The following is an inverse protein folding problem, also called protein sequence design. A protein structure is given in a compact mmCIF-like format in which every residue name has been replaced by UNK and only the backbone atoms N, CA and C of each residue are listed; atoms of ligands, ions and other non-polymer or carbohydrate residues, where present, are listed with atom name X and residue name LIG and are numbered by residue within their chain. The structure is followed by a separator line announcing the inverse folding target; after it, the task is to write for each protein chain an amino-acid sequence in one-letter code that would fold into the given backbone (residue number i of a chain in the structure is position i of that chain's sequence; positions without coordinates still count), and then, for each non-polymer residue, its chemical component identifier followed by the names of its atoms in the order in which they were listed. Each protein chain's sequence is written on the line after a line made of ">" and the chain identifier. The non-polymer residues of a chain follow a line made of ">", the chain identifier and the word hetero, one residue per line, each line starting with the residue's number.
data_IF_482538092605
#
_entry.id   IF_482538092605
#
_cell.length_a   1.000
_cell.length_b   1.000
_cell.length_c   1.000
_cell.angle_alpha   90.00
_cell.angle_beta   90.00
_cell.angle_gamma   90.00
#
_symmetry.space_group_name_H-M   'P 1'
#
loop_
_entity.id
_entity.type
_entity.pdbx_description
1 polymer ?
#
# COMPACT_ATOMS: atom_id res chain seq x y z
N UNK A 1 -29.34 16.74 10.56
CA UNK A 1 -30.18 15.21 10.89
C UNK A 1 -31.21 14.82 9.63
N UNK A 2 -32.59 15.71 9.40
CA UNK A 2 -33.88 15.88 8.72
C UNK A 2 -32.73 15.20 6.91
N UNK A 3 -32.40 16.44 7.00
CA UNK A 3 -31.57 16.64 5.67
C UNK A 3 -30.60 14.89 5.03
N UNK A 4 -29.79 15.21 5.61
CA UNK A 4 -28.90 13.39 5.57
C UNK A 4 -30.07 12.11 5.58
N UNK A 5 -30.91 12.22 6.65
CA UNK A 5 -32.36 11.17 6.61
C UNK A 5 -32.92 11.11 5.41
N UNK A 6 -33.64 12.32 4.71
CA UNK A 6 -34.46 12.43 3.44
C UNK A 6 -32.70 12.22 2.26
N UNK A 7 -31.92 12.28 2.30
CA UNK A 7 -30.61 11.96 1.15
C UNK A 7 -31.22 10.43 1.13
N UNK A 8 -30.78 9.87 2.53
CA UNK A 8 -30.78 8.49 2.72
C UNK A 8 -32.66 7.64 2.04
N UNK A 9 -33.27 8.00 2.31
CA UNK A 9 -34.71 8.09 1.97
C UNK A 9 -34.84 8.07 0.65
N UNK A 10 -34.23 8.85 0.16
CA UNK A 10 -33.98 9.46 -1.01
C UNK A 10 -33.88 8.40 -1.86
N UNK A 11 -32.40 7.82 -1.43
CA UNK A 11 -31.35 6.94 -1.66
C UNK A 11 -32.47 5.52 -2.18
N UNK A 12 -32.74 5.53 -0.75
CA UNK A 12 -33.67 3.37 -0.73
C UNK A 12 -33.90 3.29 -1.70
N UNK A 13 -35.52 4.94 -1.95
CA UNK A 13 -36.76 4.61 -2.56
C UNK A 13 -36.38 4.83 -4.24
N UNK A 14 -35.46 5.42 -4.29
CA UNK A 14 -34.67 5.57 -5.89
C UNK A 14 -33.71 3.82 -5.81
N UNK A 15 -33.21 3.29 -4.96
CA UNK A 15 -32.65 2.33 -5.43
C UNK A 15 -33.87 1.07 -5.87
N UNK A 16 -35.43 1.09 -5.26
CA UNK A 16 -36.30 0.57 -5.34
C UNK A 16 -37.16 0.40 -6.78
N UNK A 17 -37.00 1.78 -7.19
CA UNK A 17 -37.76 2.60 -8.46
C UNK A 17 -36.58 2.76 -9.24
N UNK A 18 -37.04 2.29 -10.49
CA UNK A 18 -35.79 2.21 -11.48
C UNK A 18 -36.11 3.68 -12.29
N UNK A 19 -35.66 5.22 -11.21
CA UNK A 19 -35.80 6.35 -11.65
C UNK A 19 -34.55 7.10 -11.54
N UNK A 20 -33.60 7.35 -12.36
CA UNK A 20 -32.68 8.03 -12.55
C UNK A 20 -31.20 8.10 -11.65
N UNK A 21 -30.07 7.44 -12.40
CA UNK A 21 -29.54 6.61 -11.81
C UNK A 21 -28.56 8.46 -11.22
N UNK A 22 -28.48 9.46 -11.62
CA UNK A 22 -28.01 10.94 -11.79
C UNK A 22 -28.27 11.12 -10.48
N UNK A 23 -29.63 10.64 -9.43
CA UNK A 23 -30.13 11.33 -8.04
C UNK A 23 -29.20 10.51 -7.40
N UNK A 24 -29.00 8.76 -7.70
CA UNK A 24 -28.33 8.17 -6.63
C UNK A 24 -26.67 8.44 -6.67
N UNK A 25 -25.97 8.66 -8.08
CA UNK A 25 -24.97 9.37 -8.04
C UNK A 25 -24.31 10.76 -7.11
N UNK A 26 -25.39 11.83 -7.34
CA UNK A 26 -25.68 13.15 -6.54
C UNK A 26 -25.36 12.34 -5.01
N UNK A 27 -26.20 11.60 -4.14
CA UNK A 27 -26.16 11.12 -3.30
C UNK A 27 -24.63 10.86 -2.23
N UNK A 28 -24.56 9.69 -3.22
CA UNK A 28 -23.33 9.02 -3.16
C UNK A 28 -21.80 10.01 -3.14
N UNK A 29 -21.77 10.91 -3.53
CA UNK A 29 -20.85 12.19 -3.98
C UNK A 29 -21.10 12.81 -2.51
N UNK A 30 -22.21 13.25 -2.26
CA UNK A 30 -22.04 14.26 -0.45
C UNK A 30 -21.91 12.83 -0.06
N UNK A 31 -21.78 11.95 0.58
CA UNK A 31 -21.74 10.96 1.66
C UNK A 31 -20.09 10.83 1.24
N UNK A 32 -19.61 10.78 0.34
CA UNK A 32 -18.08 10.67 -0.22
C UNK A 32 -17.20 11.65 0.89
N UNK A 33 -18.14 13.38 -0.38
CA UNK A 33 -17.50 14.37 0.94
C UNK A 33 -17.64 14.04 2.31
N UNK A 34 -18.81 13.75 2.71
CA UNK A 34 -18.71 13.88 4.49
C UNK A 34 -18.20 13.13 5.29
N UNK A 35 -17.75 12.20 4.21
CA UNK A 35 -16.82 10.60 5.05
C UNK A 35 -15.06 11.49 4.85
N UNK A 36 -14.88 11.77 3.61
CA UNK A 36 -13.95 12.38 3.22
C UNK A 36 -13.46 13.67 4.74
N UNK A 37 -14.41 14.67 5.24
CA UNK A 37 -14.19 15.78 5.78
C UNK A 37 -14.21 15.23 7.37
N UNK A 38 -15.03 13.74 7.06
CA UNK A 38 -14.91 13.22 9.09
C UNK A 38 -13.59 12.71 9.52
N UNK A 39 -13.59 12.27 7.99
CA UNK A 39 -11.95 11.78 7.96
C UNK A 39 -10.31 12.82 8.42
N UNK A 40 -10.18 13.77 7.57
CA UNK A 40 -9.71 14.61 8.53
C UNK A 40 -9.77 14.84 10.03
N UNK A 41 -10.90 15.38 9.78
CA UNK A 41 -10.97 16.38 11.06
C UNK A 41 -10.53 15.04 12.65
N UNK A 42 -11.22 13.67 12.03
CA UNK A 42 -10.21 12.94 13.24
C UNK A 42 -8.77 12.86 13.31
N UNK A 43 -8.17 13.05 11.93
CA UNK A 43 -6.58 13.00 12.29
C UNK A 43 -6.35 14.07 12.93
N UNK A 44 -6.97 14.95 12.66
CA UNK A 44 -6.21 15.75 13.58
C UNK A 44 -6.51 15.94 15.11
N UNK A 45 -7.62 15.36 15.36
CA UNK A 45 -7.93 15.05 17.20
C UNK A 45 -6.94 14.13 17.66
N UNK A 46 -6.58 12.91 16.63
CA UNK A 46 -5.58 12.17 16.88
C UNK A 46 -4.09 12.77 17.16
N UNK A 47 -4.26 13.71 16.31
CA UNK A 47 -2.65 14.02 16.52
C UNK A 47 -2.31 15.16 17.35
N UNK A 48 -3.37 15.74 18.02
CA UNK A 48 -3.64 17.46 18.80
C UNK A 48 -4.37 16.79 20.26
N UNK A 49 -4.53 15.56 20.35
CA UNK A 49 -5.27 15.23 21.62
C UNK A 49 -6.51 16.44 22.18
N UNK A 50 -6.96 16.93 20.95
CA UNK A 50 -8.00 17.99 21.12
C UNK A 50 -9.53 17.12 21.37
N UNK A 51 -10.14 17.65 22.67
CA UNK A 51 -11.77 16.97 22.63
C UNK A 51 -12.61 17.90 21.97
N UNK A 52 -12.63 17.16 20.36
CA UNK A 52 -13.46 17.66 19.97
C UNK A 52 -14.60 16.60 19.96
N UNK A 53 -15.94 17.70 19.71
CA UNK A 53 -17.42 17.14 19.69
C UNK A 53 -17.65 16.48 18.61
N UNK A 54 -16.84 15.28 18.16
CA UNK A 54 -17.44 14.18 17.05
C UNK A 54 -18.18 13.53 16.96
N UNK A 55 -19.03 13.49 18.14
CA UNK A 55 -20.54 12.94 18.04
C UNK A 55 -21.72 13.75 17.99
N UNK A 56 -21.20 14.95 17.46
CA UNK A 56 -22.14 16.44 16.25
C UNK A 56 -21.55 15.97 14.81
N UNK A 57 -20.73 15.67 14.76
CA UNK A 57 -19.96 15.70 13.39
C UNK A 57 -21.30 15.24 12.27
N UNK A 58 -21.01 15.61 11.38
CA UNK A 58 -21.97 14.65 9.67
C UNK A 58 -21.73 13.11 9.34
N UNK A 59 -19.97 12.94 9.57
CA UNK A 59 -19.92 12.11 9.12
C UNK A 59 -19.76 11.08 10.66
N UNK A 60 -20.38 11.11 11.62
CA UNK A 60 -20.07 10.24 12.85
C UNK A 60 -21.93 9.59 12.42
N UNK A 61 -22.90 10.95 12.12
CA UNK A 61 -24.28 10.42 12.29
C UNK A 61 -24.75 9.69 10.57
N UNK A 62 -23.90 10.08 9.68
CA UNK A 62 -23.67 9.44 8.37
C UNK A 62 -23.34 7.92 8.65
N UNK A 63 -22.30 7.17 9.27
CA UNK A 63 -22.00 5.81 9.84
C UNK A 63 -23.23 5.31 10.50
N UNK A 64 -23.85 6.07 11.14
CA UNK A 64 -25.10 5.00 11.71
C UNK A 64 -26.20 4.99 10.59
N UNK A 65 -26.41 6.13 9.96
CA UNK A 65 -27.24 5.82 8.95
C UNK A 65 -26.89 4.59 7.85
N UNK A 66 -25.65 4.52 6.45
CA UNK A 66 -24.99 3.71 6.13
C UNK A 66 -25.30 2.15 7.07
N UNK A 67 -25.00 2.07 8.75
CA UNK A 67 -24.79 1.20 9.53
C UNK A 67 -26.39 0.16 9.55
N UNK A 68 -27.55 1.14 8.94
CA UNK A 68 -28.94 0.58 9.17
C UNK A 68 -29.52 0.75 7.66
N UNK A 69 -28.68 1.15 6.90
CA UNK A 69 -29.31 1.37 5.16
C UNK A 69 -28.72 1.20 4.03
N UNK A 70 -27.15 0.95 4.70
CA UNK A 70 -26.53 0.66 3.05
C UNK A 70 -26.25 -0.85 2.49
N UNK A 71 -27.37 -0.74 1.62
CA UNK A 71 -27.68 -2.30 1.23
C UNK A 71 -26.10 -2.70 -0.73
N UNK A 72 -25.16 -2.75 0.21
CA UNK A 72 -24.20 -3.10 -0.60
C UNK A 72 -24.36 -4.18 -1.80
N UNK A 73 -24.98 -5.25 -1.22
CA UNK A 73 -25.47 -6.46 -2.16
C UNK A 73 -25.96 -5.94 -3.29
N UNK A 74 -26.79 -4.44 -3.54
CA UNK A 74 -27.87 -4.24 -4.53
C UNK A 74 -26.75 -3.21 -5.70
N UNK A 75 -26.09 -3.00 -5.37
CA UNK A 75 -25.11 -2.24 -6.19
C UNK A 75 -23.75 -3.25 -6.66
N UNK A 76 -23.00 -3.93 -6.11
CA UNK A 76 -22.34 -4.78 -6.62
C UNK A 76 -22.60 -5.57 -7.60
N UNK A 77 -24.22 -6.11 -7.92
CA UNK A 77 -24.52 -7.30 -8.62
C UNK A 77 -25.30 -6.17 -10.06
N UNK A 78 -24.63 -5.07 -10.64
CA UNK A 78 -25.18 -4.70 -11.64
C UNK A 78 -24.32 -5.01 -12.91
N UNK A 79 -24.86 -6.16 -13.30
CA UNK A 79 -24.30 -6.55 -14.69
C UNK A 79 -24.93 -6.12 -15.75
N UNK A 80 -24.64 -4.55 -16.15
CA UNK A 80 -24.45 -3.97 -17.41
C UNK A 80 -23.52 -3.07 -17.13
N UNK A 81 -22.96 -2.37 -18.40
CA UNK A 81 -22.14 -1.16 -18.55
C UNK A 81 -22.98 -0.07 -18.49
N UNK A 82 -24.18 0.14 -17.90
CA UNK A 82 -24.88 1.13 -17.81
C UNK A 82 -24.95 2.08 -16.56
N UNK A 83 -24.27 1.80 -15.52
CA UNK A 83 -24.59 2.21 -14.58
C UNK A 83 -22.99 2.03 -13.51
N UNK A 84 -21.89 2.98 -14.51
CA UNK A 84 -20.80 2.99 -13.94
C UNK A 84 -20.61 4.49 -12.68
N UNK A 85 -21.26 4.93 -13.26
CA UNK A 85 -21.79 6.13 -12.29
C UNK A 85 -21.72 5.61 -10.84
N UNK A 86 -23.16 4.85 -10.46
CA UNK A 86 -23.22 4.35 -9.62
C UNK A 86 -22.35 3.55 -8.96
N UNK A 87 -21.68 2.54 -9.94
CA UNK A 87 -20.04 1.61 -9.09
C UNK A 87 -19.42 2.72 -8.39
N UNK A 88 -19.14 3.66 -9.51
CA UNK A 88 -18.14 4.58 -9.22
C UNK A 88 -18.15 4.94 -7.65
N UNK A 89 -19.24 5.68 -7.63
CA UNK A 89 -19.63 6.94 -6.44
C UNK A 89 -19.75 5.55 -4.83
N UNK A 90 -20.23 4.10 -5.41
CA UNK A 90 -20.33 3.78 -4.20
C UNK A 90 -19.19 2.81 -3.87
N UNK A 91 -18.26 2.54 -4.64
CA UNK A 91 -16.71 2.58 -4.28
C UNK A 91 -15.54 3.63 -3.48
N UNK A 92 -16.41 4.52 -3.72
CA UNK A 92 -15.38 5.95 -3.66
C UNK A 92 -16.18 5.38 -2.36
N UNK A 93 -17.58 5.91 -1.65
CA UNK A 93 -17.96 5.34 -0.42
C UNK A 93 -17.04 4.32 0.03
N UNK A 94 -17.12 3.11 -0.02
CA UNK A 94 -16.55 1.91 0.47
C UNK A 94 -15.11 2.44 0.80
N UNK A 95 -14.10 2.77 -0.15
CA UNK A 95 -12.89 3.68 -0.05
C UNK A 95 -12.72 4.67 1.29
N UNK A 96 -13.96 5.44 1.62
CA UNK A 96 -13.40 6.25 2.32
C UNK A 96 -13.56 5.35 3.94
N UNK A 97 -15.02 4.00 4.25
CA UNK A 97 -14.71 3.68 4.93
C UNK A 97 -13.50 2.76 5.22
N UNK A 98 -12.85 2.19 4.16
CA UNK A 98 -11.47 1.48 4.99
C UNK A 98 -10.42 2.07 4.79
N UNK A 99 -10.69 3.12 4.19
CA UNK A 99 -9.31 4.55 4.96
C UNK A 99 -9.83 4.80 6.62
N UNK A 100 -10.97 5.32 6.80
CA UNK A 100 -11.21 5.47 8.00
C UNK A 100 -10.65 4.33 9.16
N UNK A 101 -11.21 2.85 8.90
CA UNK A 101 -9.96 1.67 9.41
C UNK A 101 -8.51 1.52 9.17
N UNK A 102 -8.32 1.80 8.34
CA UNK A 102 -6.88 1.81 8.38
C UNK A 102 -5.58 3.03 8.89
N UNK A 103 -6.57 3.85 9.32
CA UNK A 103 -6.26 5.18 10.13
C UNK A 103 -6.60 4.92 11.38
N UNK A 104 -7.11 3.59 11.98
CA UNK A 104 -6.95 2.93 13.13
C UNK A 104 -8.29 4.12 14.13
N UNK A 105 -8.86 4.83 13.39
CA UNK A 105 -9.96 6.13 13.98
C UNK A 105 -10.84 5.60 14.87
N UNK A 106 -10.79 4.02 15.18
CA UNK A 106 -11.77 3.58 15.76
C UNK A 106 -12.13 3.47 17.25
N UNK A 107 -10.19 3.84 17.92
CA UNK A 107 -10.16 4.70 19.06
C UNK A 107 -10.82 5.76 19.71
N UNK A 108 -10.47 6.73 18.70
CA UNK A 108 -11.27 7.86 19.21
C UNK A 108 -12.85 7.61 18.80
N UNK A 109 -13.55 6.80 18.14
CA UNK A 109 -14.75 6.96 18.27
C UNK A 109 -15.47 6.33 19.73
N UNK A 110 -17.01 7.24 19.82
CA UNK A 110 -17.55 6.48 20.88
C UNK A 110 -17.88 5.15 20.05
N UNK A 111 -18.68 4.48 22.11
CA UNK A 111 -18.50 2.90 21.91
C UNK A 111 -19.91 2.47 20.81
N UNK A 112 -20.73 3.05 20.69
CA UNK A 112 -21.74 3.53 19.83
C UNK A 112 -21.73 3.22 18.18
N UNK A 113 -20.94 4.66 17.93
CA UNK A 113 -20.11 4.78 16.43
C UNK A 113 -19.23 3.49 16.30
N UNK A 114 -18.09 3.35 17.26
CA UNK A 114 -17.72 2.18 16.93
C UNK A 114 -18.22 0.52 16.92
N UNK A 115 -19.27 0.67 17.09
CA UNK A 115 -20.04 -0.68 16.56
C UNK A 115 -21.08 -0.55 15.61
N UNK A 116 -21.35 0.41 15.35
CA UNK A 116 -22.15 0.97 14.06
C UNK A 116 -20.84 0.78 12.80
N UNK A 117 -19.87 1.31 12.95
CA UNK A 117 -18.53 1.48 12.01
C UNK A 117 -18.06 -0.45 12.05
N UNK A 118 -18.11 -1.20 12.80
CA UNK A 118 -17.75 -2.68 12.85
C UNK A 118 -18.88 -2.92 12.07
N UNK A 119 -19.96 -3.04 12.32
CA UNK A 119 -20.75 -3.58 11.75
C UNK A 119 -20.73 -3.59 10.10
N UNK A 120 -20.42 -2.28 9.66
CA UNK A 120 -20.26 -1.75 8.34
C UNK A 120 -19.26 -2.49 7.69
N UNK A 121 -18.08 -2.52 8.40
CA UNK A 121 -16.64 -3.45 8.31
C UNK A 121 -17.16 -4.38 7.94
N UNK A 122 -18.01 -5.58 8.80
CA UNK A 122 -17.86 -6.91 8.72
C UNK A 122 -19.06 -6.72 7.24
N UNK A 123 -20.06 -5.96 7.12
CA UNK A 123 -20.91 -6.15 5.72
C UNK A 123 -19.64 -6.01 4.51
N UNK A 124 -19.14 -5.27 4.48
CA UNK A 124 -18.04 -4.57 3.48
C UNK A 124 -17.27 -6.35 3.14
N UNK A 125 -16.84 -6.20 4.14
CA UNK A 125 -15.25 -7.52 4.33
C UNK A 125 -16.22 -9.15 3.59
N UNK A 126 -17.61 -9.10 3.94
CA UNK A 126 -18.47 -10.04 3.45
C UNK A 126 -18.41 -9.97 1.91
N UNK A 127 -18.43 -8.99 1.40
CA UNK A 127 -18.51 -8.94 0.41
C UNK A 127 -17.20 -8.62 -0.92
N UNK A 128 -16.00 -9.28 0.13
CA UNK A 128 -14.60 -8.47 -0.39
C UNK A 128 -14.14 -9.47 -1.62
N UNK A 129 -14.81 -10.86 -1.85
CA UNK A 129 -14.88 -11.60 -2.75
C UNK A 129 -15.41 -10.79 -4.38
N UNK A 130 -16.38 -10.16 -3.92
CA UNK A 130 -17.75 -9.51 -5.26
C UNK A 130 -16.86 -8.59 -5.54
N UNK A 131 -16.06 -7.41 -4.59
CA UNK A 131 -15.00 -6.13 -5.09
C UNK A 131 -14.13 -6.59 -6.06
N UNK A 132 -13.51 -7.93 -5.24
CA UNK A 132 -12.05 -8.35 -6.40
C UNK A 132 -12.66 -8.82 -8.01
N UNK A 133 -13.62 -9.26 -7.71
CA UNK A 133 -14.86 -9.92 -9.14
C UNK A 133 -14.53 -7.96 -9.91
N UNK A 134 -14.76 -7.03 -9.54
CA UNK A 134 -14.83 -5.68 -10.33
C UNK A 134 -13.38 -4.88 -10.83
N UNK A 135 -12.71 -5.90 -10.56
CA UNK A 135 -10.93 -5.80 -10.98
C UNK A 135 -11.46 -5.87 -12.75
N UNK A 136 -11.89 -6.92 -13.04
CA UNK A 136 -12.66 -7.25 -14.27
C UNK A 136 -13.65 -5.91 -15.29
N UNK A 137 -14.09 -4.90 -14.35
CA UNK A 137 -14.44 -3.70 -14.83
C UNK A 137 -13.94 -3.12 -16.14
N UNK A 138 -14.69 -2.56 -17.06
CA UNK A 138 -13.99 -1.76 -17.96
C UNK A 138 -13.73 -0.25 -17.89
N UNK A 139 -14.05 -0.38 -16.36
CA UNK A 139 -14.47 1.39 -15.86
C UNK A 139 -12.47 2.01 -15.25
N UNK A 140 -11.96 2.56 -15.68
CA UNK A 140 -10.60 2.76 -14.79
C UNK A 140 -10.63 2.99 -13.59
N UNK A 141 -12.00 4.26 -13.41
CA UNK A 141 -12.66 4.50 -12.61
C UNK A 141 -12.64 3.96 -11.17
N UNK A 142 -13.25 2.64 -11.71
CA UNK A 142 -13.85 1.70 -10.34
C UNK A 142 -12.95 0.77 -10.36
N UNK A 143 -11.32 0.12 -11.15
CA UNK A 143 -10.34 -0.74 -10.91
C UNK A 143 -9.53 0.20 -10.72
N UNK A 144 -9.23 1.55 -10.38
CA UNK A 144 -8.31 1.89 -9.45
C UNK A 144 -9.05 2.41 -7.62
N UNK A 145 -10.20 1.95 -7.38
CA UNK A 145 -11.04 2.31 -6.45
C UNK A 145 -10.80 1.00 -5.77
N UNK A 146 -11.09 -0.55 -6.66
CA UNK A 146 -11.12 -1.33 -6.16
C UNK A 146 -9.52 -1.77 -6.21
N UNK A 147 -8.72 -1.81 -6.03
CA UNK A 147 -6.99 -1.81 -5.93
C UNK A 147 -7.09 -1.13 -4.63
N UNK A 148 -7.51 0.26 -4.51
CA UNK A 148 -7.19 0.90 -3.00
C UNK A 148 -7.95 0.12 -2.29
N UNK A 149 -8.85 0.11 -2.46
CA UNK A 149 -10.23 -0.94 -1.27
C UNK A 149 -9.49 -2.25 -0.83
N UNK A 150 -8.56 -2.62 -2.15
CA UNK A 150 -7.85 -3.83 -1.33
C UNK A 150 -6.75 -3.62 -0.44
N UNK A 151 -6.09 -2.68 -1.33
CA UNK A 151 -5.12 -2.12 -0.17
C UNK A 151 -4.88 -2.09 1.21
N UNK A 152 -6.01 -1.27 1.42
CA UNK A 152 -6.62 -0.37 2.46
C UNK A 152 -7.01 -1.76 3.52
N UNK A 153 -8.16 -2.80 2.78
CA UNK A 153 -8.13 -3.91 3.55
C UNK A 153 -6.73 -4.88 3.93
N UNK A 154 -6.07 -5.13 3.14
CA UNK A 154 -5.21 -5.59 3.34
C UNK A 154 -4.35 -4.84 4.54
N UNK A 155 -3.79 -3.74 4.78
CA UNK A 155 -3.30 -2.87 5.69
C UNK A 155 -4.06 -3.32 6.81
N UNK A 156 -5.13 -3.26 7.34
CA UNK A 156 -6.28 -3.33 8.62
C UNK A 156 -6.08 -4.14 8.81
N UNK A 157 -6.61 -5.91 8.36
CA UNK A 157 -7.25 -6.42 8.45
C UNK A 157 -6.64 -8.12 8.92
N UNK A 158 -6.55 -8.71 10.75
CA UNK A 158 -5.98 -9.62 10.90
C UNK A 158 -6.30 -10.90 10.56
N UNK A 159 -7.30 -11.06 8.98
CA UNK A 159 -7.98 -12.39 8.79
C UNK A 159 -7.11 -12.78 7.45
N UNK A 160 -6.41 -13.82 7.75
CA UNK A 160 -5.47 -14.42 6.90
C UNK A 160 -5.94 -15.20 5.77
N UNK A 161 -7.33 -15.55 6.11
CA UNK A 161 -7.79 -15.92 4.69
C UNK A 161 -8.44 -14.93 3.88
N UNK A 162 -8.75 -14.00 4.37
CA UNK A 162 -9.28 -12.32 3.32
C UNK A 162 -8.24 -12.02 2.67
N UNK A 163 -6.97 -11.75 3.38
CA UNK A 163 -5.90 -12.01 2.64
C UNK A 163 -5.51 -12.57 1.71
N UNK A 164 -5.32 -14.36 1.66
CA UNK A 164 -5.74 -15.01 0.72
C UNK A 164 -6.80 -14.58 -0.39
N UNK A 165 -8.06 -14.27 -0.27
CA UNK A 165 -8.69 -14.27 -1.06
C UNK A 165 -8.40 -13.31 -2.20
N UNK A 166 -8.20 -12.02 -1.13
CA UNK A 166 -7.24 -10.64 -2.24
C UNK A 166 -6.17 -10.88 -2.99
N UNK A 167 -5.28 -12.23 -2.29
CA UNK A 167 -4.03 -12.56 -2.97
C UNK A 167 -4.17 -13.02 -4.16
N UNK A 168 -5.20 -14.01 -4.47
CA UNK A 168 -5.70 -15.06 -5.49
C UNK A 168 -6.57 -14.09 -6.73
N UNK A 169 -7.48 -12.72 -5.88
CA UNK A 169 -7.42 -11.93 -6.99
C UNK A 169 -7.31 -11.30 -7.78
N UNK A 170 -6.26 -10.32 -6.71
CA UNK A 170 -5.03 -9.87 -8.03
C UNK A 170 -4.34 -10.72 -8.33
N UNK A 171 -4.13 -11.72 -8.38
CA UNK A 171 -3.20 -12.82 -9.04
C UNK A 171 -3.43 -13.07 -10.44
N UNK A 172 -5.03 -13.18 -10.38
CA UNK A 172 -6.23 -13.23 -11.82
C UNK A 172 -6.15 -12.01 -12.52
N UNK A 173 -5.73 -10.96 -12.31
CA UNK A 173 -6.13 -9.44 -12.17
C UNK A 173 -4.63 -9.85 -13.32
N UNK A 174 -3.52 -9.80 -12.09
CA UNK A 174 -1.76 -9.59 -12.80
C UNK A 174 -1.83 -10.82 -13.83
N UNK A 175 -2.47 -12.08 -14.23
CA UNK A 175 -2.15 -13.01 -15.25
C UNK A 175 -2.71 -12.52 -16.11
N UNK A 176 -3.93 -11.85 -16.23
CA UNK A 176 -4.97 -11.54 -17.33
C UNK A 176 -4.29 -9.96 -18.27
N UNK A 177 -3.35 -9.38 -17.39
CA UNK A 177 -2.76 -8.24 -17.55
C UNK A 177 -1.54 -8.74 -18.40
N UNK A 178 -1.01 -9.68 -18.18
CA UNK A 178 0.00 -10.64 -18.34
C UNK A 178 0.08 -11.38 -19.92
N UNK A 179 -1.52 -11.90 -19.94
CA UNK A 179 -2.20 -12.37 -21.29
C UNK A 179 -2.53 -11.60 -22.31
N UNK A 180 -2.23 -10.33 -21.92
CA UNK A 180 -2.91 -9.44 -23.37
C UNK A 180 -2.01 -8.95 -24.04
N UNK A 181 -2.52 -8.60 -25.46
CA UNK A 181 -1.77 -9.09 -26.47
C UNK A 181 -0.96 -7.63 -26.18
N UNK A 182 -1.23 -6.76 -26.05
CA UNK A 182 -1.20 -5.45 -25.89
C UNK A 182 -0.05 -5.00 -24.79
N UNK A 183 0.34 -5.59 -23.92
CA UNK A 183 1.35 -5.80 -22.39
C UNK A 183 2.96 -4.75 -23.62
N UNK A 184 2.98 -5.49 -24.71
CA UNK A 184 4.71 -4.84 -25.12
C UNK A 184 4.16 -3.23 -25.42
N UNK A 185 3.28 -2.77 -26.05
CA UNK A 185 3.17 -1.70 -26.41
C UNK A 185 2.68 -0.81 -25.01
N UNK A 186 2.01 -1.45 -24.02
CA UNK A 186 2.03 -0.67 -22.73
C UNK A 186 3.05 -0.40 -22.00
N UNK A 187 4.10 -1.15 -21.97
CA UNK A 187 5.41 -0.96 -21.32
C UNK A 187 6.14 -0.08 -22.49
N UNK A 188 6.30 0.16 -23.51
CA UNK A 188 7.03 0.80 -24.46
C UNK A 188 6.29 2.00 -24.42
N UNK A 189 4.91 2.12 -24.28
CA UNK A 189 4.13 3.26 -24.29
C UNK A 189 3.97 4.29 -22.87
N UNK A 190 4.64 3.35 -21.97
CA UNK A 190 4.93 4.20 -20.55
C UNK A 190 6.48 4.01 -20.23
N UNK A 191 7.27 3.84 -20.81
CA UNK A 191 8.73 4.11 -21.52
C UNK A 191 8.73 5.75 -21.90
N UNK A 192 7.80 6.10 -22.80
CA UNK A 192 7.57 7.67 -22.76
C UNK A 192 7.42 8.34 -22.06
N UNK A 193 8.61 8.74 -20.87
CA UNK A 193 8.62 9.76 -19.87
C UNK A 193 7.65 11.33 -20.30
N UNK A 194 7.17 11.43 -21.58
CA UNK A 194 6.68 12.29 -21.73
C UNK A 194 4.50 11.92 -21.54
N UNK A 195 4.23 12.28 -20.54
CA UNK A 195 2.77 12.88 -20.65
C UNK A 195 2.03 12.52 -19.50
N UNK A 196 1.35 13.96 -18.70
CA UNK A 196 0.69 14.31 -17.84
C UNK A 196 -0.59 13.59 -18.45
N UNK A 197 -1.07 12.91 -17.18
CA UNK A 197 -1.94 12.84 -16.85
C UNK A 197 -3.62 12.94 -17.44
N UNK A 198 -3.88 12.59 -19.01
CA UNK A 198 -4.62 13.00 -20.23
C UNK A 198 -4.54 11.95 -20.93
N UNK A 199 -4.58 10.58 -20.61
CA UNK A 199 -4.97 9.35 -21.75
C UNK A 199 -6.03 9.20 -21.14
N UNK A 200 -7.31 9.72 -21.97
CA UNK A 200 -8.21 9.25 -22.24
C UNK A 200 -8.72 8.08 -22.29
N UNK A 201 -9.92 7.40 -21.93
CA UNK A 201 -10.80 6.42 -21.78
C UNK A 201 -10.41 5.33 -23.17
N UNK A 202 -9.55 5.08 -23.98
CA UNK A 202 -9.37 4.05 -24.86
C UNK A 202 -9.10 2.86 -24.20
N UNK A 203 -9.94 2.00 -23.43
CA UNK A 203 -9.67 0.85 -23.40
C UNK A 203 -9.51 0.10 -25.13
N UNK A 204 -8.09 -0.41 -25.04
CA UNK A 204 -7.56 -0.43 -26.34
C UNK A 204 -7.54 -2.28 -25.99
N UNK A 205 -7.62 -2.60 -25.01
CA UNK A 205 -7.74 -4.10 -24.78
C UNK A 205 -8.50 -4.63 -23.84
N UNK A 206 -9.01 -6.09 -23.84
CA UNK A 206 -9.63 -6.52 -22.84
C UNK A 206 -9.68 -6.53 -21.23
N UNK A 207 -8.65 -5.37 -21.01
CA UNK A 207 -8.04 -5.44 -19.58
C UNK A 207 -8.02 -3.84 -19.22
N UNK A 208 -8.82 -2.90 -18.73
CA UNK A 208 -8.87 -1.45 -18.02
C UNK A 208 -7.52 -1.82 -17.12
N UNK A 209 -6.93 -0.91 -17.93
CA UNK A 209 -5.18 -0.68 -16.69
C UNK A 209 -4.89 0.74 -17.16
N UNK A 210 -3.72 0.94 -16.03
CA UNK A 210 -2.62 2.30 -16.30
C UNK A 210 -1.59 2.11 -15.12
N UNK A 211 -0.86 3.06 -15.53
CA UNK A 211 0.38 2.87 -14.74
C UNK A 211 0.00 2.96 -12.88
N UNK A 212 -0.97 3.87 -12.96
CA UNK A 212 -1.16 3.83 -11.45
C UNK A 212 -1.76 2.63 -10.85
N UNK A 213 -2.43 1.85 -11.82
CA UNK A 213 -3.35 0.51 -11.10
C UNK A 213 -2.14 -0.28 -11.02
N UNK A 214 -0.78 -0.40 -11.87
CA UNK A 214 0.53 -0.93 -11.78
C UNK A 214 0.76 -0.45 -10.37
N UNK A 215 1.20 0.72 -10.16
CA UNK A 215 2.11 0.91 -8.84
C UNK A 215 1.29 0.43 -7.72
N UNK A 216 -0.50 0.56 -7.68
CA UNK A 216 -1.13 0.37 -6.64
C UNK A 216 -1.23 -1.19 -6.54
N UNK A 217 -1.16 -2.20 -7.59
CA UNK A 217 -1.26 -3.51 -7.49
C UNK A 217 0.61 -3.67 -6.93
N UNK A 218 1.55 -3.51 -7.32
CA UNK A 218 3.01 -4.04 -6.57
C UNK A 218 2.42 -3.15 -5.30
N UNK A 219 2.10 -2.22 -4.70
CA UNK A 219 1.86 -2.06 -3.17
C UNK A 219 0.87 -3.09 -2.73
N UNK A 220 -0.22 -3.32 -2.88
CA UNK A 220 -0.95 -4.30 -2.26
C UNK A 220 -0.25 -5.47 -2.32
N UNK A 221 1.14 -6.14 -3.14
CA UNK A 221 1.63 -7.36 -3.22
C UNK A 221 2.29 -7.13 -2.04
N UNK A 222 3.27 -6.11 -1.65
CA UNK A 222 4.31 -5.80 -0.58
C UNK A 222 2.97 -5.65 0.62
N UNK A 223 2.10 -5.14 1.09
CA UNK A 223 1.59 -4.76 2.08
C UNK A 223 0.78 -6.36 2.27
N UNK A 224 0.34 -7.25 1.84
CA UNK A 224 -0.06 -8.56 1.51
C UNK A 224 1.28 -9.51 1.84
N UNK A 225 2.13 -9.12 1.58
CA UNK A 225 3.86 -10.49 2.64
C UNK A 225 3.72 -10.01 3.66
N UNK A 226 3.94 -7.99 4.06
CA UNK A 226 4.30 -7.83 5.41
C UNK A 226 2.87 -7.94 6.14
N UNK A 227 2.12 -8.09 5.58
CA UNK A 227 0.65 -8.09 6.35
C UNK A 227 0.61 -10.23 6.99
N UNK A 228 0.97 -11.30 5.92
CA UNK A 228 1.14 -12.37 5.89
C UNK A 228 2.32 -12.61 7.28
N UNK A 229 3.60 -12.04 7.19
CA UNK A 229 4.34 -12.23 8.03
C UNK A 229 3.99 -11.82 8.75
N UNK A 230 3.65 -11.10 9.38
CA UNK A 230 3.31 -10.17 10.83
C UNK A 230 2.41 -11.57 11.41
N UNK A 231 0.96 -11.43 10.64
CA UNK A 231 0.14 -12.55 11.12
C UNK A 231 0.78 -13.75 11.91
N UNK A 232 1.81 -14.76 10.92
CA UNK A 232 2.15 -15.89 11.30
C UNK A 232 3.75 -15.31 12.35
N UNK A 233 3.78 -14.10 12.41
CA UNK A 233 4.72 -13.90 13.83
C UNK A 233 3.65 -13.45 15.22
N UNK A 234 2.80 -13.58 14.95
CA UNK A 234 1.80 -13.43 16.11
C UNK A 234 1.62 -14.81 17.17
N UNK A 235 1.98 -15.05 17.75
CA UNK A 235 1.33 -16.63 18.29
C UNK A 235 0.14 -16.43 19.05
N UNK A 236 -0.81 -16.51 17.66
CA UNK A 236 -2.45 -16.46 17.75
C UNK A 236 -2.72 -17.59 17.82
N UNK A 237 -3.12 -18.60 19.21
CA UNK A 237 -3.32 -20.15 19.11
C UNK A 237 -4.71 -20.71 17.84
N UNK A 238 -5.66 -18.91 17.84
CA UNK A 238 -6.78 -19.43 17.22
C UNK A 238 -6.65 -18.99 15.89
N UNK A 239 -5.86 -19.33 14.78
CA UNK A 239 -6.18 -19.49 13.39
C UNK A 239 -7.57 -20.28 12.81
N UNK A 240 -8.65 -19.68 13.13
CA UNK A 240 -10.10 -20.75 12.53
C UNK A 240 -9.33 -20.04 10.85
N UNK A 241 -9.05 -21.13 9.98
CA UNK A 241 -9.15 -21.03 8.62
C UNK A 241 -10.54 -21.99 7.93
N UNK A 242 -10.83 -20.86 7.25
CA UNK A 242 -12.03 -21.10 6.26
C UNK A 242 -11.18 -22.20 4.73
N UNK A 243 -10.41 -21.42 4.88
CA UNK A 243 -9.33 -21.80 3.54
C UNK A 243 -8.36 -22.77 3.83
N UNK A 244 -8.21 -24.02 3.31
CA UNK A 244 -7.35 -25.06 4.22
C UNK A 244 -6.21 -24.72 3.61
N UNK A 245 -4.88 -25.30 4.27
CA UNK A 245 -3.32 -25.17 4.39
C UNK A 245 -2.91 -25.39 2.74
N UNK A 246 -3.44 -26.70 2.10
CA UNK A 246 -2.66 -26.74 0.54
C UNK A 246 -3.78 -26.05 0.12
N UNK A 247 -4.72 -25.48 0.17
CA UNK A 247 -5.44 -24.14 -1.25
C UNK A 247 -4.12 -23.20 -1.41
N UNK A 248 -3.73 -22.37 0.35
CA UNK A 248 -2.76 -21.68 0.56
C UNK A 248 -1.48 -21.98 -0.10
N UNK A 249 -1.01 -22.56 0.10
CA UNK A 249 0.16 -23.36 -0.69
C UNK A 249 0.08 -23.32 -2.04
N UNK A 250 -1.06 -23.76 -2.44
CA UNK A 250 -0.83 -23.90 -4.23
C UNK A 250 -1.17 -22.27 -4.52
N UNK A 251 -1.96 -21.40 -3.96
CA UNK A 251 -1.86 -20.24 -4.26
C UNK A 251 -0.22 -19.46 -4.09
N UNK A 252 -0.14 -19.66 -3.28
CA UNK A 252 1.26 -19.24 -3.38
C UNK A 252 2.48 -19.49 -4.33
N UNK A 253 2.51 -21.07 -4.17
CA UNK A 253 3.26 -21.62 -5.65
C UNK A 253 2.85 -21.36 -6.86
N UNK A 254 1.26 -20.56 -7.06
CA UNK A 254 1.10 -20.15 -8.37
C UNK A 254 1.88 -18.93 -8.40
N UNK A 255 1.91 -17.90 -7.36
CA UNK A 255 2.57 -16.45 -7.30
C UNK A 255 4.08 -16.94 -7.25
N UNK A 256 5.02 -17.99 -6.51
CA UNK A 256 6.47 -18.31 -7.23
C UNK A 256 6.42 -18.48 -7.91
N UNK A 257 5.71 -19.48 -9.12
CA UNK A 257 6.28 -19.58 -10.73
C UNK A 257 5.55 -18.71 -11.62
N UNK A 258 4.94 -17.87 -11.03
CA UNK A 258 4.60 -16.80 -11.99
C UNK A 258 5.54 -15.46 -11.79
N UNK A 259 5.74 -15.15 -10.53
CA UNK A 259 7.18 -14.14 -10.00
C UNK A 259 8.29 -14.39 -10.92
N UNK A 260 8.98 -15.97 -10.65
CA UNK A 260 9.32 -16.62 -11.56
C UNK A 260 9.96 -16.20 -12.81
N UNK A 261 8.43 -16.31 -13.56
CA UNK A 261 8.65 -16.22 -15.45
C UNK A 261 8.44 -14.68 -15.15
N UNK A 262 8.44 -13.84 -14.47
CA UNK A 262 8.47 -12.67 -15.06
C UNK A 262 9.80 -11.64 -14.25
N UNK A 263 10.29 -12.28 -13.77
CA UNK A 263 11.94 -11.77 -13.27
C UNK A 263 12.85 -12.25 -13.96
N UNK A 264 12.68 -13.30 -14.46
CA UNK A 264 13.70 -14.35 -15.73
C UNK A 264 14.02 -13.57 -17.03
N UNK A 265 12.67 -13.07 -17.34
CA UNK A 265 12.47 -12.00 -18.37
C UNK A 265 13.04 -10.56 -19.00
N UNK A 266 13.17 -9.80 -17.79
CA UNK A 266 13.44 -8.33 -17.52
C UNK A 266 14.64 -7.84 -16.49
N UNK A 267 15.72 -7.82 -17.01
CA UNK A 267 17.10 -7.76 -16.58
C UNK A 267 16.98 -5.85 -15.68
N UNK A 268 15.89 -5.21 -17.05
CA UNK A 268 15.70 -3.81 -16.71
C UNK A 268 14.69 -3.59 -15.86
N UNK A 269 13.89 -4.73 -15.60
CA UNK A 269 12.50 -4.14 -14.41
C UNK A 269 12.62 -3.12 -13.38
N UNK A 270 14.10 -3.44 -12.46
CA UNK A 270 14.30 -2.34 -11.61
C UNK A 270 13.90 -0.81 -11.88
N UNK A 271 14.73 -0.57 -13.07
CA UNK A 271 14.63 0.93 -13.59
C UNK A 271 13.42 0.89 -13.79
N UNK A 272 12.65 0.38 -15.18
CA UNK A 272 11.29 0.80 -14.51
C UNK A 272 10.30 0.68 -13.99
N UNK A 273 10.60 -0.09 -12.74
CA UNK A 273 9.77 0.43 -11.72
C UNK A 273 9.76 1.97 -11.13
N UNK A 274 11.10 2.09 -10.42
CA UNK A 274 11.70 2.97 -10.39
C UNK A 274 11.22 4.60 -11.37
N UNK A 275 11.13 4.57 -12.17
CA UNK A 275 11.09 5.33 -13.07
C UNK A 275 9.47 5.73 -13.47
N UNK A 276 8.35 4.64 -13.00
CA UNK A 276 6.85 4.77 -12.51
C UNK A 276 6.84 5.39 -11.27
N UNK A 277 7.54 5.76 -10.35
CA UNK A 277 7.00 6.09 -9.24
C UNK A 277 8.20 7.59 -8.88
N UNK A 278 8.93 7.78 -9.81
CA UNK A 278 9.96 9.03 -10.00
C UNK A 278 9.00 10.08 -9.95
N UNK A 279 8.04 10.05 -10.71
CA UNK A 279 7.40 11.23 -11.34
C UNK A 279 6.16 11.72 -9.99
N UNK A 280 5.95 11.58 -8.67
CA UNK A 280 5.58 11.76 -7.56
C UNK A 280 6.06 11.34 -6.48
N UNK A 281 7.06 12.51 -5.70
CA UNK A 281 7.55 12.40 -4.73
C UNK A 281 6.98 11.46 -3.54
N UNK A 282 6.15 11.88 -3.32
CA UNK A 282 5.19 11.35 -2.39
C UNK A 282 4.68 9.90 -2.37
N UNK A 283 4.79 9.10 -3.92
CA UNK A 283 4.66 7.94 -4.47
C UNK A 283 5.72 7.59 -4.51
N UNK A 284 7.06 8.28 -4.69
CA UNK A 284 8.61 7.49 -4.52
C UNK A 284 8.94 7.50 -3.09
N UNK A 285 8.34 8.39 -2.05
CA UNK A 285 8.89 8.12 -0.87
C UNK A 285 8.03 6.91 -0.23
N UNK A 286 6.54 6.74 -0.54
CA UNK A 286 5.89 5.88 0.13
C UNK A 286 6.38 4.26 -0.38
N UNK A 287 6.51 4.20 -1.62
CA UNK A 287 7.06 3.44 -2.33
C UNK A 287 8.59 2.85 -1.49
N UNK A 288 9.39 3.55 -1.41
CA UNK A 288 10.65 3.52 -0.60
C UNK A 288 10.42 2.49 0.58
N UNK A 289 9.61 3.56 1.35
CA UNK A 289 9.41 3.26 2.88
C UNK A 289 8.57 1.85 2.97
N UNK A 290 7.60 1.40 1.96
CA UNK A 290 7.20 0.01 2.30
C UNK A 290 8.17 -0.88 1.40
N UNK A 291 9.28 -0.78 0.62
CA UNK A 291 9.83 -1.74 0.15
C UNK A 291 10.92 -1.76 1.27
N UNK A 292 11.71 -1.02 2.38
CA UNK A 292 12.38 -1.08 3.25
C UNK A 292 11.80 -1.67 4.62
N UNK A 293 10.01 -1.11 4.81
CA UNK A 293 9.72 -2.12 5.60
C UNK A 293 8.92 -3.52 5.90
N UNK A 294 9.09 -4.30 4.02
CA UNK A 294 8.80 -5.44 3.92
C UNK A 294 10.25 -6.41 3.96
N UNK A 295 11.63 -5.38 3.82
CA UNK A 295 12.96 -6.20 4.28
C UNK A 295 13.05 -6.18 5.83
N UNK A 296 12.93 -4.71 6.11
CA UNK A 296 12.80 -5.30 7.99
C UNK A 296 11.70 -6.67 8.46
N UNK A 297 10.49 -6.48 7.88
CA UNK A 297 9.58 -7.20 7.97
C UNK A 297 10.28 -8.82 7.94
N UNK A 298 10.68 -8.98 6.46
CA UNK A 298 10.85 -10.31 6.56
C UNK A 298 12.09 -10.51 7.18
N UNK A 299 13.24 -10.24 7.70
CA UNK A 299 14.23 -10.13 8.70
C UNK A 299 13.77 -10.82 9.81
N UNK A 300 12.74 -10.34 10.95
CA UNK A 300 12.26 -10.56 11.43
C UNK A 300 11.57 -11.68 11.17
N UNK A 301 10.56 -12.26 10.48
CA UNK A 301 10.19 -13.14 10.35
C UNK A 301 10.97 -14.70 10.10
N UNK A 302 12.43 -14.56 9.49
CA UNK A 302 13.30 -15.63 9.25
C UNK A 302 13.76 -15.94 10.31
N UNK A 303 14.56 -15.04 11.30
CA UNK A 303 14.74 -14.88 12.64
C UNK A 303 13.45 -16.11 13.74
N UNK A 304 12.22 -16.00 13.25
CA UNK A 304 11.00 -16.81 13.73
C UNK A 304 11.11 -17.65 13.39
N UNK A 305 11.48 -18.37 12.06
CA UNK A 305 11.01 -19.21 11.57
C UNK A 305 11.90 -20.29 11.95
N UNK A 306 13.60 -19.45 12.17
CA UNK A 306 14.60 -20.47 12.61
C UNK A 306 15.02 -21.17 14.08
N UNK A 307 13.89 -20.29 14.61
CA UNK A 307 13.78 -20.31 16.33
C UNK A 307 12.44 -21.66 15.79
N UNK A 308 11.52 -21.92 15.05
CA UNK A 308 10.41 -22.69 14.95
C UNK A 308 10.79 -24.07 14.71
N UNK A 309 12.16 -24.30 13.88
CA UNK A 309 12.61 -25.44 14.00
C UNK A 309 12.96 -26.57 15.34
N UNK A 310 13.45 -25.76 16.46
CA UNK A 310 13.62 -26.42 17.54
C UNK A 310 12.61 -26.82 18.67
N UNK A 311 11.04 -26.37 18.24
CA UNK A 311 10.04 -26.67 19.40
C UNK A 311 8.85 -27.48 18.50
N UNK A 312 8.76 -27.84 17.30
CA UNK A 312 7.93 -28.45 16.91
C UNK A 312 7.77 -29.85 16.81
N UNK A 313 6.47 -30.58 17.45
CA UNK A 313 6.07 -31.65 17.67
C UNK A 313 4.57 -32.31 16.94
N UNK A 314 3.60 -30.84 17.16
CA UNK A 314 2.31 -31.01 16.82
C UNK A 314 1.80 -31.09 15.07
N UNK A 315 0.99 -31.21 14.21
CA UNK A 315 0.46 -31.48 13.16
C UNK A 315 0.28 -30.19 12.65
N UNK A 316 -0.41 -28.91 13.22
CA UNK A 316 -0.72 -27.91 12.81
C UNK A 316 0.17 -26.92 12.58
N UNK A 317 1.31 -27.17 14.44
CA UNK A 317 2.53 -25.92 13.86
C UNK A 317 3.34 -26.58 12.84
N UNK A 318 3.34 -27.82 11.98
CA UNK A 318 4.00 -27.89 10.44
C UNK A 318 3.25 -27.49 9.45
N UNK A 319 1.45 -27.65 9.39
CA UNK A 319 1.62 -26.97 8.48
C UNK A 319 1.49 -25.83 8.34
N UNK A 320 1.54 -25.12 9.43
CA UNK A 320 1.93 -23.27 9.64
C UNK A 320 3.16 -22.96 8.83
N UNK A 321 4.09 -23.67 9.90
CA UNK A 321 5.34 -23.71 9.41
C UNK A 321 5.61 -24.11 7.63
N UNK A 322 4.92 -25.08 7.25
CA UNK A 322 5.01 -25.24 5.53
C UNK A 322 4.81 -23.60 4.90
N UNK A 323 3.71 -23.05 5.37
CA UNK A 323 3.39 -21.79 4.47
C UNK A 323 4.35 -20.78 5.25
N UNK A 324 4.82 -20.56 6.24
CA UNK A 324 6.05 -19.85 6.29
C UNK A 324 7.48 -19.70 5.85
N UNK A 325 7.92 -21.77 5.00
CA UNK A 325 8.56 -21.80 4.83
C UNK A 325 8.13 -21.12 2.88
N UNK A 326 7.47 -21.72 2.69
CA UNK A 326 6.78 -20.97 1.20
C UNK A 326 6.78 -19.63 1.04
N UNK A 327 6.41 -18.71 1.99
CA UNK A 327 6.46 -17.23 2.50
C UNK A 327 7.93 -16.77 1.89
N UNK A 328 9.19 -17.13 2.89
CA UNK A 328 10.08 -17.12 2.83
C UNK A 328 10.96 -17.27 1.51
N UNK A 329 10.54 -18.74 0.97
CA UNK A 329 11.30 -19.08 -0.44
C UNK A 329 10.60 -17.71 -1.67
N UNK A 330 9.58 -17.23 -1.51
CA UNK A 330 8.91 -16.56 -2.20
C UNK A 330 9.69 -14.83 -2.00
N UNK A 331 9.78 -14.57 -0.73
CA UNK A 331 10.57 -13.32 -0.56
C UNK A 331 12.17 -13.14 -0.55
N UNK A 332 12.47 -14.24 -0.30
CA UNK A 332 14.22 -14.48 -0.37
C UNK A 332 14.32 -14.08 -2.59
N UNK A 333 13.38 -15.05 -3.13
CA UNK A 333 13.55 -14.85 -4.38
C UNK A 333 13.50 -13.32 -5.17
N UNK A 334 12.12 -12.76 -4.37
CA UNK A 334 12.09 -11.32 -4.95
C UNK A 334 12.98 -9.97 -4.51
N UNK A 335 13.64 -10.48 -3.04
CA UNK A 335 14.42 -9.35 -3.01
C UNK A 335 15.75 -9.65 -3.64
N UNK A 336 16.16 -10.75 -4.22
CA UNK A 336 17.38 -10.98 -4.80
C UNK A 336 17.39 -10.23 -6.25
N UNK A 337 16.37 -9.69 -6.29
CA UNK A 337 15.75 -8.91 -7.58
C UNK A 337 15.56 -7.20 -7.53
N UNK A 338 15.13 -6.94 -6.21
CA UNK A 338 14.57 -5.75 -5.52
C UNK A 338 15.09 -5.71 -4.18
N UNK A 339 15.60 -4.98 -4.10
CA UNK A 339 15.97 -4.33 -2.37
C UNK A 339 16.17 -3.01 -2.70
N UNK A 340 15.72 -2.27 -1.05
CA UNK A 340 15.84 -0.66 -0.61
C UNK A 340 16.84 -0.59 -1.30
N UNK A 341 17.99 -0.98 -0.91
CA UNK A 341 19.48 -0.41 -1.03
C UNK A 341 19.66 -0.13 -3.00
N UNK A 342 19.13 -0.39 -3.70
CA UNK A 342 19.43 -0.75 -5.04
C UNK A 342 18.18 0.64 -5.60
N UNK A 343 17.10 0.76 -4.88
CA UNK A 343 16.36 1.98 -4.94
C UNK A 343 16.43 2.79 -4.46
N UNK A 344 17.16 3.14 -3.18
CA UNK A 344 17.62 4.26 -2.27
C UNK A 344 18.79 4.86 -3.26
N UNK A 345 19.69 4.14 -3.79
CA UNK A 345 20.87 4.69 -5.07
C UNK A 345 20.51 5.19 -6.05
N UNK A 346 19.75 4.43 -6.82
CA UNK A 346 18.96 5.30 -7.99
C UNK A 346 18.21 6.40 -7.80
N UNK A 347 17.53 6.41 -7.37
CA UNK A 347 17.17 8.04 -6.39
C UNK A 347 18.34 8.93 -6.03
N UNK A 348 19.10 8.48 -5.19
CA UNK A 348 20.63 9.50 -5.01
C UNK A 348 21.16 9.64 -6.68
N UNK A 349 21.58 9.17 -7.30
CA UNK A 349 22.02 8.59 -8.90
C UNK A 349 21.27 9.88 -9.49
N UNK A 350 19.95 9.67 -9.70
CA UNK A 350 19.04 10.54 -10.33
C UNK A 350 19.07 11.90 -9.89
N UNK A 351 19.44 11.85 -8.45
CA UNK A 351 19.51 13.69 -7.83
C UNK A 351 20.87 13.87 -7.60
N UNK A 352 21.52 13.35 -8.44
CA UNK A 352 23.43 13.89 -8.82
C UNK A 352 23.77 13.81 -7.31
N UNK A 353 23.62 13.13 -6.53
CA UNK A 353 23.66 12.86 -5.10
C UNK A 353 23.79 14.27 -4.20
N UNK A 354 22.66 14.93 -4.54
CA UNK A 354 22.21 16.23 -3.96
C UNK A 354 21.87 16.05 -2.71
N UNK A 355 22.59 16.32 -1.81
CA UNK A 355 22.11 16.73 -0.43
C UNK A 355 20.97 17.13 0.57
N UNK A 356 21.00 18.15 -1.18
CA UNK A 356 19.77 19.58 -0.54
C UNK A 356 18.49 19.10 -0.55
N UNK A 357 18.53 18.40 -2.06
CA UNK A 357 17.02 17.54 -1.93
C UNK A 357 16.49 16.88 -0.98
N UNK A 358 17.36 15.58 -0.16
CA UNK A 358 16.58 15.13 0.58
C UNK A 358 16.07 16.00 1.62
N UNK A 359 17.21 17.18 2.04
CA UNK A 359 17.14 18.01 2.57
C UNK A 359 15.52 18.71 2.87
N UNK A 360 14.91 19.02 1.68
CA UNK A 360 14.06 19.64 0.85
C UNK A 360 12.21 19.06 0.99
N UNK A 361 12.99 16.99 0.83
CA UNK A 361 12.12 16.56 1.16
C UNK A 361 11.81 16.10 2.92
N UNK A 362 12.60 16.07 3.70
CA UNK A 362 12.96 16.47 5.48
C UNK A 362 12.08 17.78 5.56
N UNK A 363 12.10 18.88 4.92
CA UNK A 363 11.14 19.94 5.24
C UNK A 363 10.11 20.34 5.15
N UNK A 364 9.58 19.38 3.82
CA UNK A 364 8.42 19.61 3.29
C UNK A 364 7.52 19.22 4.81
N UNK A 365 6.17 19.34 4.39
CA UNK A 365 5.57 18.85 5.88
C UNK A 365 4.77 17.33 5.57
N UNK A 366 6.09 16.70 4.37
CA UNK A 366 5.29 15.43 4.20
C UNK A 366 6.06 14.39 5.59
N UNK A 367 5.93 14.31 6.27
CA UNK A 367 6.49 13.07 7.80
C UNK A 367 6.92 11.55 6.67
N UNK A 368 6.17 11.01 5.34
CA UNK A 368 6.68 9.73 4.82
C UNK A 368 8.15 9.85 4.91
N UNK A 369 8.85 10.85 3.97
CA UNK A 369 10.18 10.82 3.77
C UNK A 369 11.07 10.58 5.14
N UNK A 370 10.70 11.57 6.00
CA UNK A 370 11.39 10.75 7.37
C UNK A 370 11.32 9.71 7.66
N UNK A 371 10.08 9.14 7.96
CA UNK A 371 9.76 7.56 8.11
C UNK A 371 11.03 7.23 7.55
N UNK A 372 11.00 6.66 6.24
CA UNK A 372 11.49 6.10 4.96
C UNK A 372 12.98 6.29 5.55
N UNK A 373 14.08 7.81 5.69
CA UNK A 373 15.04 7.64 5.64
C UNK A 373 15.41 6.93 7.47
N UNK A 374 14.79 7.55 8.57
CA UNK A 374 15.18 6.64 9.45
C UNK A 374 14.74 5.19 9.50
N UNK A 375 13.92 4.57 9.00
CA UNK A 375 14.02 3.03 8.80
C UNK A 375 14.73 2.42 7.52
N UNK A 376 15.24 3.58 6.49
CA UNK A 376 16.67 2.76 5.83
C UNK A 376 17.41 2.72 6.83
N UNK A 377 18.09 3.96 7.29
CA UNK A 377 18.90 3.92 8.12
C UNK A 377 19.07 2.60 9.24
N UNK A 378 18.16 2.05 9.65
CA UNK A 378 17.93 1.10 11.05
C UNK A 378 18.73 -0.06 9.71
N UNK A 379 17.77 -0.56 8.79
CA UNK A 379 18.29 -1.50 7.60
C UNK A 379 19.80 -1.17 7.20
N UNK A 380 20.39 -0.15 6.66
CA UNK A 380 21.06 -0.54 6.47
C UNK A 380 22.63 -0.45 7.08
N UNK A 381 22.22 -0.14 8.51
CA UNK A 381 23.00 -0.76 10.17
C UNK A 381 22.91 -2.22 9.94
N UNK A 382 22.29 -2.84 9.81
CA UNK A 382 21.75 -4.42 10.02
C UNK A 382 22.11 -5.05 8.55
N UNK A 383 22.43 -4.36 7.47
CA UNK A 383 22.58 -5.02 6.60
C UNK A 383 23.87 -4.11 5.32
N UNK A 384 24.88 -3.92 6.02
CA UNK A 384 25.94 -3.10 5.24
C UNK A 384 26.79 -3.63 3.84
N UNK A 385 26.98 -4.97 4.25
CA UNK A 385 27.46 -5.99 3.23
C UNK A 385 27.16 -6.21 2.19
N UNK A 386 25.56 -6.01 1.87
CA UNK A 386 24.64 -5.82 0.95
C UNK A 386 25.04 -4.55 0.25
N UNK A 387 24.45 -3.93 0.54
CA UNK A 387 25.02 -2.50 0.65
C UNK A 387 26.25 -1.93 -0.24
N UNK A 388 27.29 -2.29 0.19
CA UNK A 388 28.50 -2.56 -0.27
C UNK A 388 28.59 -3.57 -1.58
N UNK A 389 27.91 -4.69 -1.75
CA UNK A 389 27.63 -5.28 -2.98
C UNK A 389 27.11 -5.05 -4.03
N UNK A 390 25.72 -3.80 -3.76
CA UNK A 390 25.19 -2.83 -4.57
C UNK A 390 25.39 -1.63 -5.12
N UNK A 391 26.55 -1.35 -4.64
CA UNK A 391 27.14 0.06 -4.91
C UNK A 391 28.25 0.02 -5.40
N UNK A 392 28.93 -1.07 -5.42
CA UNK A 392 29.86 -1.81 -6.38
C UNK A 392 29.60 -2.30 -7.64
N UNK A 393 28.20 -2.91 -7.62
CA UNK A 393 27.24 -3.27 -8.75
C UNK A 393 27.32 -1.91 -9.72
N UNK A 394 27.21 -0.50 -9.34
CA UNK A 394 27.25 0.32 -9.39
C UNK A 394 28.14 1.35 -10.11
N UNK A 395 29.33 1.05 -9.40
CA UNK A 395 30.83 1.50 -9.76
C UNK A 395 31.18 0.76 -11.10
N UNK A 396 30.43 -0.20 -11.18
CA UNK A 396 31.02 -1.56 -12.62
C UNK A 396 30.65 -1.00 -13.82
N UNK A 397 29.22 -0.61 -13.31
CA UNK A 397 28.39 -0.06 -14.68
C UNK A 397 28.71 1.44 -14.53
N UNK A 398 28.76 2.48 -13.90
CA UNK A 398 29.26 4.04 -14.41
C UNK A 398 30.31 4.07 -14.09
N UNK A 399 31.00 4.29 -15.40
CA UNK A 399 32.79 4.34 -15.06
C UNK A 399 33.28 5.34 -14.87
N UNK A 400 32.48 6.97 -14.84
CA UNK A 400 32.49 8.05 -14.59
C UNK A 400 32.46 8.03 -13.26
N UNK A 401 32.17 7.15 -12.36
CA UNK A 401 31.47 7.50 -10.54
C UNK A 401 32.87 7.06 -9.81
N UNK A 402 33.16 8.17 -9.05
CA UNK A 402 33.36 7.87 -8.13
C UNK A 402 32.92 6.95 -7.04
N UNK A 403 33.61 6.21 -6.20
CA UNK A 403 33.23 5.14 -5.43
C UNK A 403 31.96 5.61 -5.07
N UNK A 404 30.52 4.59 -5.15
CA UNK A 404 29.52 5.05 -5.18
C UNK A 404 29.20 5.63 -3.66
N UNK A 405 30.03 3.80 -2.39
CA UNK A 405 29.68 3.95 -1.31
C UNK A 405 30.05 5.68 -0.40
N UNK A 406 31.14 6.19 -0.31
CA UNK A 406 32.09 7.25 -0.64
C UNK A 406 30.85 8.80 -0.65
N UNK A 407 30.35 8.48 -1.98
CA UNK A 407 29.27 9.67 -2.08
C UNK A 407 28.03 9.53 -1.85
N UNK A 408 27.81 8.08 -0.71
CA UNK A 408 26.19 7.97 -0.39
C UNK A 408 26.78 8.91 1.55
N UNK A 409 28.36 8.69 1.81
CA UNK A 409 28.95 8.97 2.95
C UNK A 409 28.35 10.95 2.78
N UNK A 410 29.18 10.98 1.63
CA UNK A 410 29.10 12.70 1.38
C UNK A 410 27.90 12.68 1.84
N UNK A 411 27.05 12.38 1.12
CA UNK A 411 25.26 13.05 1.13
C UNK A 411 24.90 13.27 2.41
N UNK A 412 25.05 11.74 3.34
CA UNK A 412 25.00 11.62 4.93
C UNK A 412 25.51 13.00 5.58
N UNK A 413 26.61 12.89 5.52
CA UNK A 413 27.65 13.74 6.19
C UNK A 413 27.13 15.47 6.22
N UNK A 414 26.75 15.52 4.43
CA UNK A 414 26.33 17.11 4.66
C UNK A 414 25.07 17.31 4.78
N UNK A 415 23.95 16.29 4.44
CA UNK A 415 23.18 16.27 5.36
C UNK A 415 22.72 16.50 6.84
N UNK A 416 23.41 15.67 7.57
CA UNK A 416 23.50 15.47 8.99
C UNK A 416 23.66 17.25 9.38
N UNK A 417 25.12 17.40 8.63
CA UNK A 417 25.12 19.09 9.33
C UNK A 417 24.43 20.12 8.85
N UNK A 418 23.97 20.29 7.53
CA UNK A 418 22.38 20.77 7.30
C UNK A 418 21.34 21.18 8.36
N UNK A 419 20.99 19.53 8.99
CA UNK A 419 19.69 19.57 10.00
C UNK A 419 20.12 20.10 11.01
N UNK A 420 21.27 19.50 11.45
CA UNK A 420 21.76 20.36 12.68
C UNK A 420 21.82 21.82 12.38
N UNK A 421 22.76 22.05 12.07
CA UNK A 421 22.33 23.87 11.56
C UNK A 421 21.91 24.34 12.04
N UNK A 422 20.32 23.97 10.80
CA UNK A 422 18.39 24.11 11.12
C UNK A 422 18.03 23.86 12.37
N UNK A 423 18.47 22.70 13.16
CA UNK A 423 18.16 22.39 14.60
C UNK A 423 18.89 23.80 15.80
N UNK A 424 19.66 23.99 15.47
CA UNK A 424 20.52 24.92 16.39
C UNK A 424 20.07 26.36 16.56
N UNK A 425 19.08 26.35 15.08
CA UNK A 425 18.43 28.54 14.67
C UNK A 425 17.12 27.75 14.98
N UNK A 426 16.84 26.88 15.29
CA UNK A 426 15.13 26.65 15.49
C UNK A 426 14.14 26.85 13.95
N UNK A 427 14.87 26.65 12.94
CA UNK A 427 14.29 27.01 12.12
C UNK A 427 13.80 25.22 11.18
N UNK A 428 14.38 24.07 11.62
CA UNK A 428 13.65 22.49 11.25
C UNK A 428 12.62 22.47 11.91
N UNK A 429 11.50 21.77 10.94
CA UNK A 429 10.12 21.67 11.22
C UNK A 429 9.98 20.78 12.59
N UNK A 430 10.97 19.80 12.63
CA UNK A 430 10.88 18.86 13.81
C UNK A 430 12.00 18.68 14.90
N UNK A 431 11.94 17.60 16.06
CA UNK A 431 12.89 17.19 16.52
C UNK A 431 13.63 16.01 15.55
N UNK A 432 14.73 16.33 14.78
CA UNK A 432 15.28 15.36 13.94
C UNK A 432 16.48 14.65 14.60
N UNK A 433 17.13 14.60 16.19
CA UNK A 433 17.79 14.14 17.18
C UNK A 433 17.87 12.85 17.00
N UNK A 434 17.23 11.67 16.70
CA UNK A 434 17.22 10.37 16.22
C UNK A 434 17.17 10.35 14.70
N UNK A 435 17.05 10.80 13.81
CA UNK A 435 17.85 10.80 12.70
C UNK A 435 19.25 11.11 12.44
N UNK A 436 19.58 12.19 13.02
CA UNK A 436 21.18 12.65 12.98
C UNK A 436 21.86 11.36 13.94
N UNK A 437 21.59 10.97 15.14
CA UNK A 437 21.84 9.84 15.45
C UNK A 437 22.04 8.37 14.88
N UNK A 438 21.50 8.25 14.14
CA UNK A 438 21.43 7.23 12.93
C UNK A 438 22.17 7.75 11.83
N UNK A 439 22.29 8.45 11.44
CA UNK A 439 23.11 8.72 10.22
C UNK A 439 24.60 8.74 10.36
N UNK A 440 24.77 9.55 11.47
CA UNK A 440 26.44 9.04 12.32
C UNK A 440 26.69 7.82 12.96
N UNK A 441 26.21 6.47 12.74
CA UNK A 441 26.04 5.16 13.19
C UNK A 441 26.23 4.87 11.42
N UNK A 442 25.47 4.71 10.62
CA UNK A 442 25.63 4.68 9.28
C UNK A 442 27.44 5.04 9.05
N UNK A 443 27.85 6.39 9.22
CA UNK A 443 28.84 6.89 8.87
C UNK A 443 30.25 6.41 9.48
N UNK A 444 30.02 5.28 10.62
CA UNK A 444 31.11 4.81 11.47
C UNK A 444 31.30 3.43 10.52
N UNK A 445 29.77 2.93 10.23
CA UNK A 445 29.94 1.43 9.71
C UNK A 445 29.93 1.40 8.12
N UNK A 446 30.28 2.15 6.89
CA UNK A 446 30.98 2.11 5.52
C UNK A 446 32.09 2.61 5.78
N UNK A 447 33.32 1.41 5.48
CA UNK A 447 34.36 1.81 5.04
C UNK A 447 34.72 2.84 3.96
N UNK A 448 35.87 3.35 4.57
CA UNK A 448 36.55 4.35 3.80
C UNK A 448 37.08 3.94 2.35
#
# INVERSE_FOLDING_TARGET
>A
MQLLEKLCDLYIDKLKGVSSSNTIESILEIFHSVLKDFRHRLSDVINENAEHNLAQHAGGRLLNILNERFEIERIINIDDGSNNLIIVSTLAVILDIKKLEADKIEDALSSHLKQAFQSILRKVDSKIELICGLLCCRHLSAVRKVLAILHYTVKSTNNIDMIFMILTGIRDYTERILSSSDIQKLIDSMLDNNHTEFFDDKAVSDVTINIECLKELINIYMEVYISLMRLYMEENENFCYRISTDIKLRILNDILTFTHGLLQQNEDSVEYIFNWYMNNDSDLASFMLNLVRLELTFREFEKKLINFDDESQEKSMNEQKSIMECISTQMTHILNYYTSHDFFLRFLISTGFNYSILLDFLISNETIFLEFLLDYCKHLEQNISQFLIICKKFDEKISEMENCAERVLVVFNNLTRSIQSLMDKNLFPYNATSLIKRLKKVELLIPY
#
